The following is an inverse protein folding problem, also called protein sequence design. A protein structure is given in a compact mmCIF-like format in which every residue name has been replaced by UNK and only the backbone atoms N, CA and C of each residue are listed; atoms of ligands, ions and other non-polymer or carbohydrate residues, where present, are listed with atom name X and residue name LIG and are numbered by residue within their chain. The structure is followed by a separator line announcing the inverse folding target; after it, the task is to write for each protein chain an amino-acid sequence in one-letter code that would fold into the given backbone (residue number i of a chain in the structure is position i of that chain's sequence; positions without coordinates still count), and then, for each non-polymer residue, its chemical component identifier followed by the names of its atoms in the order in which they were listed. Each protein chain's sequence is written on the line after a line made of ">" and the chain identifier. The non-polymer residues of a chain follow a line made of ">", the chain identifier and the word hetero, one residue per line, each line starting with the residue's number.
data_IF_398060756773
#
_entry.id   IF_398060756773
#
_cell.length_a   1.000
_cell.length_b   1.000
_cell.length_c   1.000
_cell.angle_alpha   90.00
_cell.angle_beta   90.00
_cell.angle_gamma   90.00
#
_symmetry.space_group_name_H-M   'P 1'
#
loop_
_entity.id
_entity.type
_entity.pdbx_description
1 polymer ?
#
# COMPACT_ATOMS: atom_id res chain seq x y z
N UNK A 1 -16.41 0.42 17.96
CA UNK A 1 -16.59 -0.33 16.92
C UNK A 1 -14.94 -0.40 16.45
N UNK A 2 -14.24 -1.48 16.23
CA UNK A 2 -13.14 -1.33 15.19
C UNK A 2 -13.62 -1.23 13.89
N UNK A 3 -13.40 -0.78 12.74
CA UNK A 3 -13.35 -0.45 11.81
C UNK A 3 -12.55 -1.57 10.78
N UNK A 4 -13.24 -2.63 11.11
CA UNK A 4 -12.32 -3.69 9.73
C UNK A 4 -11.26 -2.91 8.60
N UNK A 5 -10.18 -3.38 8.46
CA UNK A 5 -9.33 -2.60 7.26
C UNK A 5 -10.56 -3.09 5.92
N UNK A 6 -10.36 -2.02 4.97
CA UNK A 6 -10.81 -2.71 3.63
C UNK A 6 -9.85 -2.92 2.82
N UNK A 7 -10.03 -4.19 2.21
CA UNK A 7 -9.21 -4.66 1.48
C UNK A 7 -8.84 -3.66 -0.03
N UNK A 8 -9.25 -3.03 -0.06
CA UNK A 8 -9.59 -1.97 -1.30
C UNK A 8 -8.61 -1.08 -0.91
N UNK A 9 -8.40 -0.54 0.41
CA UNK A 9 -6.85 0.07 0.65
C UNK A 9 -5.52 -0.77 0.75
N UNK A 10 -5.53 -1.86 0.71
CA UNK A 10 -4.50 -2.47 1.09
C UNK A 10 -4.19 -3.02 -0.63
N UNK A 11 -5.02 -3.55 -1.61
CA UNK A 11 -4.68 -3.29 -2.84
C UNK A 11 -4.34 -2.42 -3.41
N UNK A 12 -4.59 -0.79 -3.01
CA UNK A 12 -4.30 0.53 -3.70
C UNK A 12 -3.13 0.66 -2.79
N UNK A 13 -2.38 0.08 -1.68
CA UNK A 13 -1.06 0.10 -0.92
C UNK A 13 -0.28 -0.53 -1.84
N UNK A 14 -0.79 -2.15 -2.18
CA UNK A 14 -0.05 -2.84 -3.17
C UNK A 14 0.26 -2.02 -4.17
N UNK A 15 -0.88 -1.79 -5.41
CA UNK A 15 -0.84 -0.48 -6.59
C UNK A 15 0.46 0.27 -6.40
N UNK A 16 0.49 0.74 -5.15
CA UNK A 16 1.74 1.99 -4.69
C UNK A 16 3.24 1.21 -5.29
N UNK A 17 3.35 0.05 -3.95
CA UNK A 17 4.94 0.03 -4.36
C UNK A 17 4.97 -1.17 -5.44
N UNK A 18 4.08 -1.39 -6.50
CA UNK A 18 4.44 -2.13 -7.43
C UNK A 18 4.86 -0.96 -8.16
N UNK A 19 3.78 0.10 -8.59
CA UNK A 19 4.36 1.73 -9.11
C UNK A 19 5.62 2.10 -9.20
N UNK A 20 6.16 1.89 -7.66
CA UNK A 20 7.82 2.48 -7.17
C UNK A 20 8.10 1.75 -6.52
N UNK A 21 9.04 0.37 -7.60
CA UNK A 21 9.68 -0.44 -6.78
C UNK A 21 11.08 -0.23 -6.06
N UNK A 22 11.67 0.87 -5.94
CA UNK A 22 12.91 1.13 -6.06
C UNK A 22 12.62 2.07 -4.60
N UNK A 23 11.73 2.27 -3.90
CA UNK A 23 11.67 3.02 -2.67
C UNK A 23 12.89 3.16 -1.93
N UNK A 24 13.67 4.22 -1.49
CA UNK A 24 14.81 4.11 -0.55
C UNK A 24 14.23 3.84 0.89
N UNK A 25 13.06 4.00 1.17
CA UNK A 25 12.73 3.84 2.76
C UNK A 25 10.89 3.32 2.25
N UNK A 26 10.64 3.29 3.96
CA UNK A 26 8.95 2.79 4.18
C UNK A 26 8.51 3.90 4.03
N UNK A 27 7.71 3.92 2.81
CA UNK A 27 6.64 4.97 2.90
C UNK A 27 5.16 5.46 3.98
N UNK A 28 5.12 6.29 4.72
CA UNK A 28 4.18 6.78 5.67
C UNK A 28 3.08 7.45 4.69
N UNK A 29 1.91 7.66 5.55
CA UNK A 29 0.47 7.72 4.66
C UNK A 29 0.47 8.39 4.11
N UNK A 30 1.01 9.81 4.25
CA UNK A 30 1.02 11.21 3.19
C UNK A 30 2.12 10.49 2.16
N UNK A 31 2.80 9.95 2.58
CA UNK A 31 4.01 9.53 1.30
C UNK A 31 3.46 9.04 0.10
N UNK A 32 2.33 8.19 0.45
CA UNK A 32 1.60 7.33 -0.25
C UNK A 32 0.48 7.84 -0.88
N UNK A 33 0.05 9.01 -0.48
CA UNK A 33 -0.89 9.54 -0.39
C UNK A 33 -0.07 10.60 -1.94
N UNK A 34 0.77 10.95 -1.17
CA UNK A 34 1.48 11.98 -2.41
C UNK A 34 1.31 11.62 -3.57
N UNK A 35 1.69 10.04 -3.55
CA UNK A 35 2.75 9.37 -5.22
C UNK A 35 1.24 9.07 -5.43
N UNK A 36 -0.11 8.71 -4.52
CA UNK A 36 -1.53 8.05 -5.50
C UNK A 36 -2.09 9.80 -6.60
N UNK A 37 -1.59 10.48 -5.94
CA UNK A 37 -1.60 12.22 -6.31
C UNK A 37 -0.81 12.39 -7.05
N UNK A 38 0.49 11.89 -7.36
CA UNK A 38 1.25 12.03 -8.19
C UNK A 38 0.87 11.85 -9.66
N UNK A 39 0.51 10.43 -9.51
CA UNK A 39 0.13 9.18 -10.60
C UNK A 39 -1.48 9.64 -11.02
N UNK A 40 -2.46 10.30 -10.55
CA UNK A 40 -3.43 10.89 -10.72
C UNK A 40 -2.93 12.01 -11.87
N UNK A 41 -1.99 12.96 -11.64
CA UNK A 41 -1.52 14.30 -12.06
C UNK A 41 -0.88 13.68 -13.53
N UNK A 42 -0.54 12.73 -13.71
CA UNK A 42 0.70 12.37 -14.64
C UNK A 42 0.22 11.12 -15.67
N UNK A 43 -0.79 10.09 -15.71
CA UNK A 43 -1.37 9.11 -16.43
C UNK A 43 -2.34 9.11 -16.35
N UNK A 44 -2.83 9.24 -17.54
CA UNK A 44 -4.54 8.92 -18.33
C UNK A 44 -5.08 7.60 -17.67
N UNK A 45 -4.11 6.30 -17.57
CA UNK A 45 -4.64 5.73 -16.85
C UNK A 45 -4.48 5.29 -15.61
N UNK A 46 -4.46 6.08 -14.87
CA UNK A 46 -5.00 6.14 -13.39
C UNK A 46 -5.70 5.44 -12.90
N UNK A 47 -5.40 4.46 -11.98
CA UNK A 47 -6.44 3.39 -11.42
C UNK A 47 -7.48 3.56 -10.15
N UNK A 48 -9.02 3.71 -10.53
CA UNK A 48 -9.59 4.51 -10.17
C UNK A 48 -9.56 4.25 -8.50
N UNK A 49 -9.35 2.95 -8.10
CA UNK A 49 -8.99 2.84 -6.65
C UNK A 49 -8.03 3.06 -5.95
N UNK A 50 -7.05 3.82 -6.05
CA UNK A 50 -6.03 4.77 -5.75
C UNK A 50 -6.44 5.77 -4.86
N UNK A 51 -7.71 6.92 -5.42
CA UNK A 51 -8.44 7.36 -4.88
C UNK A 51 -8.81 7.29 -3.17
N UNK A 52 -9.45 6.11 -2.95
CA UNK A 52 -9.48 5.82 -1.30
C UNK A 52 -8.27 6.19 -1.04
N UNK A 53 -6.88 6.27 -0.96
CA UNK A 53 -5.99 6.36 -0.53
C UNK A 53 -6.04 7.96 -0.17
N UNK A 54 -6.38 8.44 -1.14
CA UNK A 54 -6.54 10.11 -0.90
C UNK A 54 -7.48 10.87 0.14
N UNK A 55 -8.74 9.82 0.39
CA UNK A 55 -10.02 10.03 1.00
C UNK A 55 -9.95 9.26 2.07
N UNK A 56 -9.06 8.29 2.29
CA UNK A 56 -8.92 7.85 3.48
C UNK A 56 -7.98 8.55 5.20
N UNK A 57 -8.41 8.05 6.02
CA UNK A 57 -7.48 8.86 7.56
C UNK A 57 -6.52 8.10 7.43
N UNK A 58 -5.49 8.85 7.54
CA UNK A 58 -3.13 8.39 7.60
C UNK A 58 -3.52 7.28 8.85
N UNK A 59 -4.08 6.88 10.21
CA UNK A 59 -4.44 5.99 11.25
C UNK A 59 -4.78 4.92 10.26
N UNK A 60 -5.88 4.71 9.05
CA UNK A 60 -6.61 3.45 8.49
C UNK A 60 -5.21 3.20 7.64
N UNK A 61 -4.59 3.73 6.89
CA UNK A 61 -3.68 3.77 6.46
C UNK A 61 -2.39 3.30 6.63
N UNK A 62 -2.23 4.01 7.55
CA UNK A 62 -1.15 3.04 8.73
C UNK A 62 -1.35 1.60 8.67
N UNK A 63 -2.32 1.75 9.54
CA UNK A 63 -2.80 0.30 9.91
C UNK A 63 -2.66 -0.72 8.74
N UNK A 64 -2.87 -0.34 7.08
CA UNK A 64 -2.86 -1.15 6.31
C UNK A 64 -1.39 -1.52 5.91
N UNK A 65 -0.46 -0.25 5.66
CA UNK A 65 1.06 -0.71 5.50
C UNK A 65 1.78 -1.47 6.52
N UNK A 66 1.02 -1.54 8.03
CA UNK A 66 1.43 -2.67 8.49
C UNK A 66 1.33 -3.95 8.35
N UNK A 67 -0.04 -4.26 7.65
CA UNK A 67 -0.47 -5.51 7.23
C UNK A 67 0.15 -5.39 6.15
N UNK A 68 0.37 -4.49 5.28
CA UNK A 68 1.51 -5.30 4.06
C UNK A 68 2.52 -5.92 4.30
N UNK A 69 2.82 -4.45 5.01
CA UNK A 69 4.74 -4.77 5.64
C UNK A 69 4.65 -6.93 6.42
N UNK A 70 3.78 -6.92 7.20
CA UNK A 70 3.46 -8.29 7.95
C UNK A 70 3.61 -9.49 7.41
N UNK A 71 2.79 -9.24 5.92
CA UNK A 71 2.22 -10.18 4.85
C UNK A 71 3.58 -10.86 4.27
N UNK A 72 4.54 -9.58 3.60
CA UNK A 72 5.64 -9.49 2.94
C UNK A 72 6.86 -10.10 3.54
N UNK A 73 6.63 -10.00 5.35
CA UNK A 73 7.84 -10.64 6.28
C UNK A 73 7.07 -12.35 6.11
N UNK A 74 6.09 -12.71 6.40
CA UNK A 74 5.92 -13.91 6.67
C UNK A 74 5.89 -14.97 4.77
N UNK A 75 6.00 -14.40 3.83
CA UNK A 75 6.48 -14.55 2.90
C UNK A 75 8.10 -14.80 2.65
N UNK A 76 8.76 -13.85 3.29
CA UNK A 76 10.39 -14.20 3.02
C UNK A 76 10.88 -15.47 4.07
N UNK A 77 10.00 -15.81 4.57
CA UNK A 77 10.71 -16.41 6.25
C UNK A 77 10.53 -18.12 5.64
N UNK A 78 9.67 -18.48 4.48
CA UNK A 78 10.00 -19.86 3.88
C UNK A 78 11.20 -20.48 2.98
N UNK A 79 12.35 -20.41 3.76
CA UNK A 79 13.01 -21.48 2.56
C UNK A 79 13.07 -22.68 3.37
N UNK A 80 12.76 -23.62 2.59
CA UNK A 80 12.75 -24.78 2.49
C UNK A 80 13.09 -25.82 3.56
N UNK A 81 12.50 -26.40 4.10
CA UNK A 81 12.76 -28.20 4.70
C UNK A 81 11.96 -28.67 4.17
N UNK A 82 12.32 -29.44 3.37
CA UNK A 82 12.34 -31.10 3.07
C UNK A 82 13.55 -31.33 1.75
N UNK A 83 14.26 -32.18 1.74
CA UNK A 83 15.14 -32.87 0.92
C UNK A 83 15.95 -33.53 1.74
#
# INVERSE_FOLDING_TARGET
>A
MSRQPSEALLEAIHTIYHAFPNLSYRPRPDDVKLLAAYMKSRDNNYPSHLDLLLQENNQHIEHELQRYHSKQKSVSRSPLLDS
#
